data_IF_188972887214
#
_entry.id   IF_188972887214
#
_cell.length_a   1.000
_cell.length_b   1.000
_cell.length_c   1.000
_cell.angle_alpha   90.00
_cell.angle_beta   90.00
_cell.angle_gamma   90.00
#
_symmetry.space_group_name_H-M   'P 1'
#
loop_
_entity.id
_entity.type
_entity.pdbx_description
1 polymer ?
#
# COMPACT_ATOMS: atom_id res chain seq x y z
N UNK A 1 -7.06 29.08 7.30
CA UNK A 1 -7.17 27.45 7.10
C UNK A 1 -7.19 26.38 8.04
N UNK A 2 -6.94 25.44 8.41
CA UNK A 2 -7.04 24.46 9.12
C UNK A 2 -5.78 23.32 8.08
N UNK A 3 -4.46 23.03 8.86
CA UNK A 3 -3.87 21.79 8.28
C UNK A 3 -4.25 20.83 7.80
N UNK A 4 -4.35 20.24 6.34
CA UNK A 4 -4.20 18.82 6.34
C UNK A 4 -3.79 18.03 7.78
N UNK A 5 -4.26 17.62 8.32
CA UNK A 5 -3.81 15.95 9.01
C UNK A 5 -4.59 14.78 8.62
N UNK A 6 -3.55 13.61 8.33
CA UNK A 6 -4.02 12.59 7.97
C UNK A 6 -5.23 12.08 9.50
N UNK A 7 -6.18 11.78 9.31
CA UNK A 7 -7.49 11.19 10.08
C UNK A 7 -6.44 9.94 11.16
N UNK A 8 -5.99 10.34 11.96
CA UNK A 8 -5.65 9.07 13.17
C UNK A 8 -6.66 7.96 13.86
N UNK A 9 -8.08 8.51 13.65
CA UNK A 9 -8.96 7.62 13.96
C UNK A 9 -9.26 6.34 13.16
N UNK A 10 -9.31 7.04 11.67
CA UNK A 10 -9.73 6.02 10.64
C UNK A 10 -8.33 5.00 10.63
N UNK A 11 -7.28 5.26 10.78
CA UNK A 11 -5.94 4.55 10.90
C UNK A 11 -5.86 3.69 12.16
N UNK A 12 -6.54 3.78 13.54
CA UNK A 12 -6.36 3.41 14.31
C UNK A 12 -7.42 2.36 14.44
N UNK A 13 -8.70 1.97 13.56
CA UNK A 13 -9.44 1.27 13.29
C UNK A 13 -9.10 -0.03 13.64
N UNK A 14 -10.10 -0.83 14.50
CA UNK A 14 -9.49 -2.09 14.73
C UNK A 14 -9.89 -2.94 13.02
N UNK A 15 -8.88 -3.50 12.49
CA UNK A 15 -8.80 -4.24 11.17
C UNK A 15 -9.41 -6.04 11.86
N UNK A 16 -9.97 -6.30 11.24
CA UNK A 16 -10.19 -7.86 11.43
C UNK A 16 -9.25 -8.32 10.57
N UNK A 17 -8.84 -9.08 11.16
CA UNK A 17 -7.53 -10.67 10.36
C UNK A 17 -8.61 -11.50 8.89
N UNK A 18 -9.73 -11.30 9.06
CA UNK A 18 -10.55 -12.15 8.24
C UNK A 18 -11.02 -11.06 6.85
N UNK A 19 -10.71 -9.80 6.57
CA UNK A 19 -10.45 -8.89 6.20
C UNK A 19 -9.92 -8.81 5.04
N UNK A 20 -9.89 -8.66 3.36
CA UNK A 20 -9.84 -8.76 2.53
C UNK A 20 -7.96 -8.55 2.13
N UNK A 21 -7.40 -7.75 2.62
CA UNK A 21 -6.19 -7.25 2.74
C UNK A 21 -5.69 -8.08 3.35
N UNK A 22 -5.91 -8.95 4.32
CA UNK A 22 -5.80 -9.67 5.23
C UNK A 22 -5.13 -11.02 4.55
N UNK A 23 -6.17 -11.41 3.69
CA UNK A 23 -6.82 -12.85 3.62
C UNK A 23 -5.27 -12.61 2.25
N UNK A 24 -5.40 -11.65 1.70
CA UNK A 24 -4.45 -11.47 0.36
C UNK A 24 -2.90 -11.75 0.88
N UNK A 25 -2.53 -11.03 2.02
CA UNK A 25 -1.28 -11.12 2.24
C UNK A 25 -1.16 -12.31 2.63
N UNK A 26 -1.32 -12.98 3.15
CA UNK A 26 -1.93 -14.55 3.71
C UNK A 26 -1.89 -14.58 5.38
N UNK A 27 -2.07 -15.32 6.25
CA UNK A 27 -1.80 -15.63 7.42
C UNK A 27 -0.43 -16.22 8.03
N UNK A 28 0.46 -16.77 7.07
CA UNK A 28 2.34 -16.87 7.54
C UNK A 28 2.84 -15.64 6.88
N UNK A 29 2.51 -14.69 6.18
CA UNK A 29 3.60 -13.42 6.35
C UNK A 29 3.57 -12.97 7.27
N UNK A 30 5.33 -12.44 7.82
CA UNK A 30 6.09 -11.69 8.42
C UNK A 30 5.98 -10.76 8.57
N UNK A 31 6.70 -10.34 6.64
CA UNK A 31 7.02 -8.79 6.84
C UNK A 31 6.68 -8.54 5.72
N UNK A 32 6.00 -6.62 5.33
CA UNK A 32 5.74 -6.37 4.13
C UNK A 32 6.38 -5.25 3.49
N UNK A 33 6.46 -4.98 2.25
CA UNK A 33 6.99 -3.78 1.78
C UNK A 33 5.32 -3.40 1.24
N UNK A 34 5.10 -2.29 2.13
CA UNK A 34 4.18 -1.73 0.98
C UNK A 34 4.59 -0.53 0.23
N UNK A 35 4.86 -1.14 -1.20
CA UNK A 35 5.92 0.29 -2.02
C UNK A 35 5.04 1.35 -2.97
N UNK A 36 4.13 1.80 -2.23
CA UNK A 36 3.25 2.63 -3.19
C UNK A 36 2.41 3.13 -1.71
N UNK A 37 2.91 4.07 -0.39
CA UNK A 37 2.57 3.79 0.45
C UNK A 37 1.23 4.95 0.59
N UNK A 38 1.82 6.12 0.05
CA UNK A 38 1.12 7.27 -0.12
C UNK A 38 0.63 7.94 1.27
N UNK A 39 -0.63 8.16 2.23
CA UNK A 39 -0.87 8.52 3.01
C UNK A 39 -1.01 7.18 4.35
N UNK A 40 -0.73 6.31 3.68
CA UNK A 40 -0.13 5.30 5.13
C UNK A 40 -1.19 3.74 5.95
N UNK A 41 -2.45 4.42 4.96
CA UNK A 41 -3.40 3.43 5.27
C UNK A 41 -3.26 1.88 5.51
N UNK A 42 -3.13 1.75 4.24
CA UNK A 42 -2.85 0.31 4.04
C UNK A 42 -1.56 -0.75 4.78
N UNK A 43 -0.58 0.30 4.76
CA UNK A 43 0.92 0.02 5.88
C UNK A 43 0.31 0.15 7.38
N UNK A 44 -0.52 0.83 7.99
CA UNK A 44 -0.87 1.18 9.40
C UNK A 44 -2.06 0.01 9.27
N UNK A 45 -2.80 -0.38 8.60
CA UNK A 45 -2.95 -1.77 8.93
C UNK A 45 -2.62 -2.73 8.95
N UNK A 46 -1.58 -3.44 7.86
CA UNK A 46 -0.74 -4.20 8.25
C UNK A 46 0.17 -4.38 9.23
N UNK A 47 0.03 -2.95 9.67
CA UNK A 47 0.97 -2.94 11.03
C UNK A 47 0.07 -3.36 12.47
N UNK A 48 -1.25 -3.16 12.11
CA UNK A 48 -2.14 -3.17 13.23
C UNK A 48 -1.94 -5.34 13.18
N UNK A 49 -1.62 -6.13 11.84
CA UNK A 49 -2.14 -7.30 11.92
C UNK A 49 -0.60 -7.53 12.49
N UNK A 50 -0.07 -7.55 12.75
CA UNK A 50 1.41 -7.38 13.49
C UNK A 50 2.25 -8.12 12.51
N UNK A 51 2.29 -7.30 11.17
CA UNK A 51 3.27 -7.32 10.41
C UNK A 51 4.79 -6.49 10.48
N UNK A 52 5.49 -6.66 10.45
CA UNK A 52 6.88 -5.97 10.10
C UNK A 52 6.58 -4.88 8.70
N UNK A 53 6.62 -4.10 8.54
CA UNK A 53 6.15 -2.92 7.83
C UNK A 53 7.13 -2.04 7.03
N UNK A 54 7.66 -1.50 5.52
CA UNK A 54 8.56 -0.75 5.69
C UNK A 54 7.64 -0.53 4.51
N UNK A 55 7.10 0.74 4.71
CA UNK A 55 6.05 1.95 3.92
C UNK A 55 7.20 2.61 2.88
N UNK A 56 7.38 2.32 1.64
CA UNK A 56 7.84 3.40 0.77
C UNK A 56 6.98 4.29 -0.04
N UNK A 57 7.32 5.52 -0.06
CA UNK A 57 6.62 6.56 -0.84
C UNK A 57 7.50 7.48 -1.67
N UNK A 58 6.83 8.05 -2.68
CA UNK A 58 8.59 8.68 -3.58
C UNK A 58 8.03 10.10 -3.21
N UNK A 59 6.59 10.39 -3.27
CA UNK A 59 6.47 12.03 -3.11
C UNK A 59 7.20 12.26 -1.57
N UNK A 60 7.82 13.38 -1.93
CA UNK A 60 8.46 13.97 -0.55
C UNK A 60 6.98 14.86 -0.24
N UNK A 61 6.20 15.24 -0.40
CA UNK A 61 5.46 16.06 0.74
C UNK A 61 4.25 14.68 1.05
N UNK A 62 4.00 13.90 0.69
CA UNK A 62 3.35 12.75 1.12
C UNK A 62 3.92 11.83 2.20
N UNK A 63 5.45 11.64 1.92
CA UNK A 63 6.39 10.91 2.82
C UNK A 63 6.69 11.90 4.11
N UNK A 64 6.25 13.79 4.59
CA UNK A 64 6.46 14.00 5.42
C UNK A 64 5.41 14.14 6.33
N UNK A 65 3.94 13.92 5.66
CA UNK A 65 2.82 13.73 5.90
C UNK A 65 2.61 12.35 6.68
N UNK A 66 3.15 11.10 6.19
CA UNK A 66 3.06 9.99 6.75
C UNK A 66 4.34 10.02 7.48
N UNK A 67 5.36 10.62 8.00
CA UNK A 67 6.19 10.83 9.17
C UNK A 67 5.54 11.20 10.32
N UNK A 68 4.66 12.35 9.64
CA UNK A 68 3.79 12.89 11.53
C UNK A 68 3.05 12.04 11.54
N UNK A 69 2.37 11.41 10.73
CA UNK A 69 1.23 10.35 11.17
C UNK A 69 2.23 9.17 11.85
N UNK A 70 3.17 8.47 11.43
CA UNK A 70 3.70 7.27 12.33
C UNK A 70 4.14 8.03 13.24
N UNK A 71 4.81 9.39 13.57
CA UNK A 71 5.28 9.96 14.78
C UNK A 71 4.18 10.20 16.50
N UNK A 72 2.84 10.39 15.68
CA UNK A 72 1.88 9.88 16.45
C UNK A 72 0.89 9.05 16.58
N UNK A 73 0.97 7.97 15.73
CA UNK A 73 0.53 6.68 15.81
C UNK A 73 1.13 5.22 16.29
N UNK A 74 2.38 5.22 16.11
CA UNK A 74 2.90 3.65 16.41
C UNK A 74 3.81 4.03 17.60
N UNK A 75 3.48 3.00 18.74
CA UNK A 75 3.90 3.50 19.96
C UNK A 75 5.51 3.01 19.92
N UNK A 76 6.15 4.13 20.73
CA UNK A 76 7.92 3.70 20.88
C UNK A 76 7.92 2.01 21.01
N UNK A 77 7.89 1.40 21.87
CA UNK A 77 7.30 0.00 21.84
C UNK A 77 7.31 -1.02 20.29
N UNK A 78 7.19 -0.71 19.77
CA UNK A 78 6.99 -1.43 18.23
C UNK A 78 7.64 -0.71 16.87
N UNK A 79 8.25 0.28 17.23
CA UNK A 79 8.30 1.35 16.42
C UNK A 79 9.82 0.46 15.32
N UNK A 80 10.62 -0.29 16.13
CA UNK A 80 11.32 -1.53 15.05
C UNK A 80 10.40 -2.30 14.22
N UNK A 81 8.89 -2.22 14.03
CA UNK A 81 8.09 -2.98 13.63
C UNK A 81 7.91 -2.12 11.99
N UNK A 82 7.80 -1.04 12.28
CA UNK A 82 7.60 0.14 10.99
C UNK A 82 8.55 0.53 10.78
N UNK A 83 8.93 1.13 9.32
CA UNK A 83 9.57 2.17 8.42
C UNK A 83 8.98 2.63 7.35
N UNK A 84 9.45 4.34 7.59
CA UNK A 84 9.49 4.80 6.64
C UNK A 84 10.37 4.87 5.41
N UNK A 85 10.50 4.74 4.27
CA UNK A 85 11.50 5.04 3.22
C UNK A 85 11.31 6.13 2.29
N UNK A 86 11.90 7.15 2.25
CA UNK A 86 11.05 8.33 0.91
C UNK A 86 12.38 7.75 -0.03
N UNK A 87 11.67 6.97 -1.26
CA UNK A 87 12.68 6.80 -2.00
C UNK A 87 11.36 6.47 -3.14
N UNK A 88 12.27 5.90 -4.66
CA UNK A 88 11.34 5.29 -5.79
C UNK A 88 11.49 3.55 -4.95
N UNK A 89 10.07 3.18 -4.99
CA UNK A 89 10.00 1.73 -4.67
C UNK A 89 11.07 0.77 -5.33
N UNK A 90 11.40 0.93 -6.69
CA UNK A 90 12.40 0.80 -8.01
C UNK A 90 13.42 0.01 -7.17
N UNK A 91 14.03 1.30 -6.83
CA UNK A 91 15.46 1.75 -6.59
C UNK A 91 15.56 1.20 -5.42
N UNK A 92 14.47 0.89 -4.21
CA UNK A 92 14.83 0.59 -3.01
C UNK A 92 14.98 -0.90 -3.23
N UNK A 93 14.15 -1.55 -3.83
CA UNK A 93 13.94 -2.82 -3.66
C UNK A 93 15.60 -3.59 -3.73
N UNK A 94 16.38 -2.93 -4.37
CA UNK A 94 17.74 -3.64 -4.31
C UNK A 94 18.72 -3.63 -2.98
N UNK A 95 18.41 -2.46 -2.13
CA UNK A 95 18.86 -2.32 -1.23
C UNK A 95 18.13 -2.85 0.35
N UNK A 96 16.86 -3.69 -0.22
CA UNK A 96 16.00 -4.10 1.36
C UNK A 96 15.96 -5.82 1.14
N UNK A 97 16.36 -6.00 2.25
CA UNK A 97 16.30 -7.79 2.75
C UNK A 97 14.22 -7.98 1.95
N UNK A 98 14.90 -9.64 1.16
CA UNK A 98 13.42 -9.37 0.56
C UNK A 98 12.51 -9.95 1.38
N UNK A 99 11.26 -9.11 1.40
CA UNK A 99 10.15 -9.28 2.16
C UNK A 99 9.19 -10.75 1.73
N UNK A 100 8.40 -11.06 2.72
CA UNK A 100 7.52 -12.35 2.73
C UNK A 100 6.24 -11.47 1.25
N UNK A 101 5.89 -10.30 1.57
CA UNK A 101 5.09 -10.23 0.25
C UNK A 101 5.43 -8.35 0.16
N UNK A 102 5.31 -8.27 -1.20
CA UNK A 102 5.19 -6.51 -1.27
C UNK A 102 3.34 -6.02 -1.77
N UNK A 103 3.65 -5.43 -1.43
CA UNK A 103 2.15 -4.89 -1.23
C UNK A 103 2.25 -3.82 -1.80
N UNK A 104 1.09 -3.19 -3.67
CA UNK A 104 1.08 -2.39 -4.47
C UNK A 104 -0.26 -1.89 -4.18
N UNK A 105 -0.87 -0.49 -4.31
CA UNK A 105 -1.89 0.21 -4.49
C UNK A 105 -1.78 0.93 -5.82
N UNK A 106 -1.41 1.36 -6.66
CA UNK A 106 -1.04 2.07 -7.38
C UNK A 106 -1.95 2.98 -8.01
N UNK A 107 -2.15 4.17 -8.10
CA UNK A 107 -2.96 5.08 -8.37
C UNK A 107 -3.37 4.79 -9.42
N UNK A 108 -4.63 4.43 -9.90
CA UNK A 108 -5.26 4.39 -11.21
C UNK A 108 -6.06 5.26 -11.94
N UNK A 109 -5.79 5.37 -13.37
CA UNK A 109 -6.98 6.36 -14.13
C UNK A 109 -7.78 5.93 -13.63
N UNK A 110 -8.59 7.53 -13.17
CA UNK A 110 -10.12 7.44 -13.01
C UNK A 110 -11.14 7.32 -14.05
N UNK A 111 -11.87 6.53 -13.90
CA UNK A 111 -13.22 6.77 -15.01
C UNK A 111 -13.63 8.08 -14.98
N UNK A 112 -14.27 8.71 -16.32
CA UNK A 112 -14.64 9.48 -16.23
C UNK A 112 -16.12 10.34 -15.34
N UNK A 113 -15.46 10.86 -14.95
CA UNK A 113 -16.92 11.70 -13.93
C UNK A 113 -17.36 10.94 -12.36
N UNK A 114 -16.16 10.03 -11.70
CA UNK A 114 -16.44 9.57 -10.61
C UNK A 114 -15.27 10.41 -9.12
N UNK A 115 -14.50 10.90 -9.91
CA UNK A 115 -13.36 11.26 -8.71
C UNK A 115 -14.01 12.61 -7.90
N UNK A 116 -15.53 12.67 -7.95
CA UNK A 116 -16.09 14.19 -7.04
C UNK A 116 -16.51 12.98 -6.08
N UNK A 117 -16.62 11.59 -6.56
CA UNK A 117 -17.23 10.78 -5.19
C UNK A 117 -15.94 9.78 -4.26
N UNK A 118 -14.48 10.14 -4.94
CA UNK A 118 -13.95 9.99 -3.95
C UNK A 118 -13.94 10.85 -2.58
N UNK A 119 -13.50 10.32 -1.60
CA UNK A 119 -12.81 11.17 -0.45
C UNK A 119 -12.00 12.14 -0.70
N UNK A 120 -11.75 13.17 0.18
CA UNK A 120 -11.36 14.43 0.51
C UNK A 120 -9.61 13.92 -0.26
N UNK A 121 -9.58 12.95 0.86
CA UNK A 121 -7.89 12.63 0.94
C UNK A 121 -7.46 12.03 -0.26
N UNK A 122 -8.24 11.21 -0.79
CA UNK A 122 -7.55 10.56 -2.56
C UNK A 122 -7.79 11.73 -3.42
N UNK A 123 -8.84 12.68 -3.45
CA UNK A 123 -8.53 13.88 -4.47
C UNK A 123 -7.09 14.39 -4.05
N UNK A 124 -7.16 14.92 -2.94
CA UNK A 124 -5.72 15.45 -2.76
C UNK A 124 -4.30 14.66 -2.74
N UNK A 125 -4.52 13.39 -2.61
CA UNK A 125 -3.43 12.41 -2.99
C UNK A 125 -3.03 12.46 -4.41
N UNK A 126 -4.12 11.91 -5.06
CA UNK A 126 -3.96 12.29 -6.36
C UNK A 126 -3.68 13.55 -7.20
N UNK A 127 -3.78 14.31 -7.03
CA UNK A 127 -3.41 16.14 -7.42
C UNK A 127 -1.63 16.34 -6.66
N UNK A 128 -1.55 15.29 -5.53
CA UNK A 128 -0.07 15.84 -5.67
C UNK A 128 0.56 14.64 -5.90
N UNK A 129 0.46 13.38 -6.66
CA UNK A 129 1.13 12.06 -7.15
C UNK A 129 1.00 11.81 -8.47
N UNK A 130 -0.02 12.16 -8.51
CA UNK A 130 -0.84 11.77 -10.33
C UNK A 130 -0.83 10.62 -10.43
N UNK A 131 -0.98 10.02 -11.82
CA UNK A 131 -1.38 8.71 -11.93
C UNK A 131 0.07 7.44 -12.58
N UNK A 132 0.03 5.96 -11.80
CA UNK A 132 0.96 5.75 -11.32
C UNK A 132 1.10 4.98 -12.67
N UNK A 133 1.54 5.38 -14.13
CA UNK A 133 1.62 4.98 -15.28
C UNK A 133 2.83 4.03 -15.21
N UNK A 134 3.82 3.35 -14.37
CA UNK A 134 5.00 2.97 -14.31
C UNK A 134 4.26 1.51 -13.33
N UNK A 135 3.19 1.08 -12.80
CA UNK A 135 2.56 0.19 -12.24
C UNK A 135 3.44 -1.00 -12.59
N UNK A 136 3.06 -1.11 -13.92
CA UNK A 136 3.50 -2.55 -14.55
C UNK A 136 4.84 -2.74 -14.29
N UNK A 137 6.00 -1.25 -14.66
CA UNK A 137 6.98 -2.46 -14.73
C UNK A 137 7.62 -2.28 -13.02
N UNK A 138 6.66 -1.36 -12.02
CA UNK A 138 7.12 -2.15 -10.71
C UNK A 138 6.42 -2.89 -10.04
N UNK A 139 5.52 -3.68 -11.05
CA UNK A 139 4.70 -5.45 -10.03
C UNK A 139 5.72 -6.27 -11.10
N UNK A 140 6.35 -5.95 -11.76
CA UNK A 140 7.38 -7.04 -12.39
C UNK A 140 8.59 -7.04 -11.74
N UNK A 141 9.55 -5.75 -11.66
CA UNK A 141 10.50 -6.32 -10.78
C UNK A 141 10.04 -6.46 -8.91
N UNK A 142 8.72 -6.09 -8.25
CA UNK A 142 8.45 -6.83 -6.95
C UNK A 142 8.49 -8.41 -7.11
N UNK A 143 7.79 -8.77 -8.29
CA UNK A 143 7.82 -10.46 -8.34
C UNK A 143 9.10 -11.05 -8.05
N UNK A 144 9.83 -9.77 -8.80
CA UNK A 144 11.41 -10.92 -9.04
C UNK A 144 12.32 -10.54 -7.43
N UNK A 145 11.60 -10.20 -6.16
CA UNK A 145 12.46 -9.67 -4.87
C UNK A 145 11.39 -10.65 -3.91
N UNK A 146 9.98 -10.21 -4.10
CA UNK A 146 8.84 -10.88 -2.78
C UNK A 146 9.53 -12.55 -2.72
N UNK A 147 9.26 -12.71 -1.37
CA UNK A 147 9.50 -14.21 -1.45
C UNK A 147 8.78 -15.65 -1.42
N UNK A 148 7.49 -14.65 -0.90
CA UNK A 148 5.81 -15.36 -1.29
C UNK A 148 5.02 -15.08 -2.53
N UNK A 149 4.59 -13.63 -2.64
CA UNK A 149 3.85 -13.02 -3.34
C UNK A 149 3.78 -11.83 -3.42
N UNK A 150 3.30 -10.99 -4.71
CA UNK A 150 3.27 -9.44 -4.47
C UNK A 150 1.88 -9.24 -4.66
N UNK A 151 0.92 -8.45 -3.48
CA UNK A 151 -0.28 -8.39 -3.74
C UNK A 151 -0.74 -6.65 -4.47
N UNK A 152 -1.50 -6.71 -5.53
CA UNK A 152 -1.82 -5.62 -5.98
C UNK A 152 -3.50 -5.49 -5.99
N UNK A 153 -3.58 -3.85 -5.04
CA UNK A 153 -5.42 -3.49 -5.24
C UNK A 153 -5.31 -2.59 -6.30
N UNK A 154 -6.88 -3.44 -6.76
CA UNK A 154 -7.58 -2.90 -7.52
C UNK A 154 -8.85 -2.70 -7.43
N UNK A 155 -9.63 -1.62 -8.01
CA UNK A 155 -10.47 -1.33 -7.92
C UNK A 155 -11.71 -2.80 -8.63
N UNK A 156 -12.42 -2.74 -8.30
CA UNK A 156 -13.31 -4.03 -8.11
C UNK A 156 -13.50 -4.24 -9.57
N UNK A 157 -14.08 -3.32 -10.45
CA UNK A 157 -13.92 -3.24 -12.27
C UNK A 157 -12.36 -3.47 -13.30
N UNK A 158 -11.88 -3.01 -12.45
CA UNK A 158 -10.62 -2.93 -13.30
C UNK A 158 -10.03 -3.97 -14.10
N UNK A 159 -9.44 -4.26 -15.03
CA UNK A 159 -8.80 -5.32 -15.09
C UNK A 159 -7.55 -5.57 -14.36
N UNK A 160 -6.78 -6.99 -14.67
CA UNK A 160 -5.33 -7.19 -13.84
C UNK A 160 -4.14 -6.04 -14.07
N UNK A 161 -3.13 -5.64 -13.62
CA UNK A 161 -2.50 -5.24 -13.50
C UNK A 161 -1.18 -6.26 -14.43
N UNK A 162 -0.86 -6.20 -15.83
CA UNK A 162 -0.55 -6.77 -16.63
C UNK A 162 -0.60 -8.19 -16.65
N UNK A 163 -0.43 -9.65 -16.46
CA UNK A 163 -0.45 -10.79 -16.23
C UNK A 163 -1.97 -10.88 -15.24
N UNK A 164 -2.72 -12.15 -15.81
CA UNK A 164 -3.35 -12.47 -14.82
C UNK A 164 -2.86 -12.90 -13.68
N UNK A 165 -3.53 -12.65 -12.50
CA UNK A 165 -3.40 -12.79 -10.76
C UNK A 165 -3.49 -14.39 -10.84
N UNK A 166 -2.55 -14.97 -9.69
CA UNK A 166 -2.69 -16.53 -9.32
C UNK A 166 -3.81 -16.50 -8.66
N UNK A 167 -4.46 -15.98 -8.07
CA UNK A 167 -5.06 -15.70 -6.96
C UNK A 167 -6.19 -14.59 -6.60
N UNK A 168 -7.43 -14.14 -6.48
CA UNK A 168 -7.98 -13.02 -6.51
C UNK A 168 -9.04 -12.93 -5.30
N UNK A 169 -9.25 -11.93 -4.69
CA UNK A 169 -9.85 -11.71 -3.48
C UNK A 169 -10.61 -10.30 -3.95
N UNK A 170 -11.71 -10.92 -3.66
CA UNK A 170 -13.00 -10.13 -4.62
C UNK A 170 -13.73 -9.41 -3.57
N UNK A 171 -13.74 -7.91 -3.56
CA UNK A 171 -14.97 -7.36 -2.51
C UNK A 171 -16.18 -6.37 -2.94
N UNK A 172 -16.55 -5.42 -3.00
CA UNK A 172 -17.50 -4.71 -3.65
C UNK A 172 -16.78 -3.40 -4.51
N UNK A 173 -16.38 -3.21 -3.68
CA UNK A 173 -15.76 -1.89 -4.16
C UNK A 173 -14.40 -1.83 -4.87
N UNK A 174 -13.78 -2.93 -4.02
CA UNK A 174 -11.84 -2.87 -4.01
C UNK A 174 -11.60 -4.78 -4.60
N UNK A 175 -10.83 -5.14 -4.90
CA UNK A 175 -10.49 -6.35 -5.02
C UNK A 175 -8.69 -6.55 -5.15
N UNK A 176 -8.40 -7.46 -4.58
CA UNK A 176 -6.74 -7.53 -4.43
C UNK A 176 -6.36 -8.42 -4.85
N UNK A 177 -5.17 -8.19 -5.97
CA UNK A 177 -5.04 -9.26 -6.92
C UNK A 177 -3.69 -10.05 -6.47
N UNK A 178 -3.33 -11.50 -6.24
CA UNK A 178 -2.17 -12.20 -5.58
C UNK A 178 -1.54 -13.06 -6.82
N UNK A 179 0.05 -12.39 -7.07
CA UNK A 179 0.60 -13.32 -8.04
C UNK A 179 1.65 -13.33 -7.11
N UNK A 180 1.81 -15.20 -7.55
CA UNK A 180 2.71 -15.87 -6.32
C UNK A 180 4.12 -15.92 -7.34
N UNK A 181 5.38 -16.29 -6.00
CA UNK A 181 6.03 -16.24 -6.49
C UNK A 181 6.53 -17.65 -6.11
N UNK A 182 7.83 -18.09 -7.30
CA UNK A 182 8.05 -19.57 -7.31
C UNK A 182 8.99 -19.31 -5.65
#
# INVERSE_FOLDING_TARGET
MRPLRLDAVGMRRRFSGRDLLARSIGRRCRSVIDATAGFGRDAFHLFNLGKHVIAIERSPVVAVMLADAIDRLIPSARSDSFQLIRDDARRRFTHCDPPDVIYLDPMFPDRQGRSALAGKELQILRALVGDDEDAGDLLQVARSIALQRVVVKRPAWAGPLGSAPDLEYRGRAVRYDAYLTA
#
